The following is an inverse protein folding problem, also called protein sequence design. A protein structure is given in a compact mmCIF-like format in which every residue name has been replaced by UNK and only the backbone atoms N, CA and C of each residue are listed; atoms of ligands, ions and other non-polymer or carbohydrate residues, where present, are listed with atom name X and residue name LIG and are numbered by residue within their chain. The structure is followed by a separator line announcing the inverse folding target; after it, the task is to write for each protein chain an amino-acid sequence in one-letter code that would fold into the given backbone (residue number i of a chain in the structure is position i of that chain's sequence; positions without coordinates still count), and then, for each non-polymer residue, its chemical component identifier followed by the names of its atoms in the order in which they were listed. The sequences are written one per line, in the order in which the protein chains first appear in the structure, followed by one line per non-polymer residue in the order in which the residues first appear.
data_IF_699530001017
#
_entry.id   IF_699530001017
#
_cell.length_a   1.000
_cell.length_b   1.000
_cell.length_c   1.000
_cell.angle_alpha   90.00
_cell.angle_beta   90.00
_cell.angle_gamma   90.00
#
_symmetry.space_group_name_H-M   'P 1'
#
loop_
_entity.id
_entity.type
_entity.pdbx_description
1 polymer ?
#
# COMPACT_ATOMS: atom_id res chain seq x y z
N UNK A 1 -49.20 6.52 -10.50
CA UNK A 1 -48.07 5.72 -9.64
C UNK A 1 -46.89 6.20 -10.26
N UNK A 2 -46.65 7.14 -9.08
CA UNK A 2 -44.74 7.28 -9.37
C UNK A 2 -44.28 6.50 -8.20
N UNK A 3 -43.11 5.70 -9.09
CA UNK A 3 -42.55 4.76 -8.07
C UNK A 3 -40.94 5.23 -8.67
N UNK A 4 -40.79 5.97 -8.01
CA UNK A 4 -39.16 6.31 -7.97
C UNK A 4 -38.46 5.06 -6.47
N UNK A 5 -37.67 4.26 -6.84
CA UNK A 5 -36.81 3.48 -6.29
C UNK A 5 -36.04 2.62 -6.75
N UNK A 6 -34.65 3.29 -6.78
CA UNK A 6 -33.89 3.75 -5.20
C UNK A 6 -32.08 3.31 -5.91
N UNK A 7 -31.48 4.28 -6.26
CA UNK A 7 -29.95 4.13 -6.38
C UNK A 7 -29.79 3.91 -5.38
N UNK A 8 -28.86 2.79 -5.18
CA UNK A 8 -27.51 2.41 -4.18
C UNK A 8 -26.25 1.74 -4.70
N UNK A 9 -25.96 3.34 -5.39
CA UNK A 9 -24.35 3.69 -4.70
C UNK A 9 -23.88 3.15 -3.79
N UNK A 10 -23.01 1.39 -3.90
CA UNK A 10 -22.39 1.04 -3.16
C UNK A 10 -21.07 1.56 -3.58
N UNK A 11 -20.17 2.60 -3.61
CA UNK A 11 -19.12 3.54 -3.58
C UNK A 11 -18.92 3.87 -2.27
N UNK A 12 -18.60 2.65 -1.11
CA UNK A 12 -18.03 3.19 -0.07
C UNK A 12 -17.55 1.96 0.74
N UNK A 13 -16.13 1.84 0.57
CA UNK A 13 -15.00 1.17 1.65
C UNK A 13 -14.23 1.11 1.78
N UNK A 14 -13.20 2.42 0.06
CA UNK A 14 -11.96 1.58 -0.43
C UNK A 14 -11.13 2.57 0.43
N UNK A 15 -11.08 3.61 1.21
CA UNK A 15 -10.17 4.14 2.21
C UNK A 15 -10.93 4.27 3.49
N UNK A 16 -12.47 3.48 4.35
CA UNK A 16 -12.13 3.64 5.49
C UNK A 16 -11.76 3.37 6.58
N UNK A 17 -10.98 4.26 7.64
CA UNK A 17 -9.73 3.88 8.17
C UNK A 17 -9.91 2.73 8.80
N UNK A 18 -11.21 2.54 9.44
CA UNK A 18 -11.46 1.19 10.38
C UNK A 18 -11.45 -0.11 9.44
N UNK A 19 -11.84 0.10 8.67
CA UNK A 19 -11.57 -1.64 7.58
C UNK A 19 -10.15 -1.70 7.17
N UNK A 20 -9.73 -0.73 6.92
CA UNK A 20 -7.50 -0.62 6.45
C UNK A 20 -6.85 -1.14 8.03
N UNK A 21 -7.47 -0.69 8.99
CA UNK A 21 -6.61 -0.73 10.33
C UNK A 21 -6.98 -2.41 10.81
N UNK A 22 -8.43 -2.82 11.03
CA UNK A 22 -8.90 -4.33 11.30
C UNK A 22 -8.20 -4.94 10.05
N UNK A 23 -8.30 -5.11 8.58
CA UNK A 23 -7.25 -5.83 7.78
C UNK A 23 -5.95 -6.18 8.25
N UNK A 24 -5.05 -5.00 8.38
CA UNK A 24 -4.40 -4.79 9.26
C UNK A 24 -4.14 -5.93 10.22
N UNK A 25 -4.82 -5.53 11.05
CA UNK A 25 -4.69 -6.23 12.96
C UNK A 25 -4.82 -7.51 12.66
N UNK A 26 -5.25 -7.66 11.47
CA UNK A 26 -6.08 -9.73 11.65
C UNK A 26 -4.82 -9.99 10.66
N UNK A 27 -3.85 -9.35 9.45
CA UNK A 27 -2.39 -9.66 9.71
C UNK A 27 -1.22 -9.84 10.59
N UNK A 28 -1.27 -9.16 11.50
CA UNK A 28 -0.48 -9.04 12.75
C UNK A 28 -0.82 -10.18 13.41
N UNK A 29 -2.10 -10.12 14.02
CA UNK A 29 -2.96 -11.65 14.52
C UNK A 29 -2.25 -12.85 14.03
N UNK A 30 -2.39 -12.81 12.79
CA UNK A 30 -2.11 -14.13 11.75
C UNK A 30 -0.22 -14.62 12.18
N UNK A 31 0.62 -13.55 12.41
CA UNK A 31 2.16 -13.57 12.08
C UNK A 31 2.15 -13.29 10.54
N UNK A 32 1.37 -12.45 10.02
CA UNK A 32 1.85 -12.61 8.34
C UNK A 32 2.54 -11.11 8.38
N UNK A 33 2.42 -9.93 8.98
CA UNK A 33 2.19 -8.40 8.73
C UNK A 33 3.26 -8.06 10.31
N UNK A 34 4.57 -7.43 10.35
CA UNK A 34 4.97 -7.13 11.48
C UNK A 34 4.00 -6.00 12.21
N UNK A 35 4.20 -6.41 13.57
CA UNK A 35 3.27 -5.22 14.40
C UNK A 35 3.82 -3.75 14.12
N UNK A 36 5.27 -3.41 14.26
CA UNK A 36 5.97 -2.22 13.78
C UNK A 36 5.54 -1.83 12.46
N UNK A 37 5.24 -2.25 11.50
CA UNK A 37 4.30 -1.61 9.90
C UNK A 37 3.05 -1.59 10.51
N UNK A 38 2.01 -1.80 11.30
CA UNK A 38 0.66 -1.73 11.57
C UNK A 38 0.24 -0.29 11.26
N UNK A 39 1.14 1.37 12.22
CA UNK A 39 0.61 1.92 12.50
C UNK A 39 0.90 2.67 10.54
N UNK A 40 1.94 2.78 10.01
CA UNK A 40 2.36 3.47 8.92
C UNK A 40 1.52 2.84 7.96
N UNK A 41 1.47 1.60 7.91
CA UNK A 41 0.35 1.01 6.46
C UNK A 41 -0.94 1.59 6.90
N UNK A 42 -1.75 1.80 8.69
CA UNK A 42 -2.47 2.15 8.06
C UNK A 42 -2.55 3.54 7.60
N UNK A 43 -1.60 4.69 8.89
CA UNK A 43 -1.84 6.05 7.92
C UNK A 43 -2.21 6.04 6.64
N UNK A 44 -0.74 5.64 6.13
CA UNK A 44 -0.30 5.72 4.33
C UNK A 44 -1.24 5.24 3.41
N UNK A 45 -2.36 4.05 4.17
CA UNK A 45 -3.31 3.11 3.25
C UNK A 45 -4.62 4.45 3.23
N UNK A 46 -4.87 4.83 4.45
CA UNK A 46 -6.29 5.54 4.54
C UNK A 46 -6.14 7.14 3.90
N UNK A 47 -4.73 7.77 3.79
CA UNK A 47 -4.24 8.52 2.50
C UNK A 47 -4.35 7.90 1.49
N UNK A 48 -3.92 7.16 0.61
CA UNK A 48 -3.64 6.34 -0.46
C UNK A 48 -4.74 4.98 -0.76
N UNK A 49 -5.87 4.88 -0.95
CA UNK A 49 -6.88 3.73 -1.06
C UNK A 49 -6.56 3.44 -2.26
N UNK A 50 -6.07 3.98 -3.50
CA UNK A 50 -5.62 3.54 -4.72
C UNK A 50 -4.82 2.07 -4.34
N UNK A 51 -3.88 2.18 -3.73
CA UNK A 51 -2.60 1.22 -3.14
C UNK A 51 -3.14 0.13 -2.56
N UNK A 52 -3.77 -0.04 -2.06
CA UNK A 52 -4.84 -0.93 -1.07
C UNK A 52 -4.89 -2.33 -1.86
N UNK A 53 -4.11 -3.30 -1.92
CA UNK A 53 -4.57 -4.77 -2.00
C UNK A 53 -6.17 -4.57 -2.06
N UNK A 54 -7.11 -4.60 -3.54
CA UNK A 54 -8.64 -4.53 -3.78
C UNK A 54 -9.08 -6.47 -3.87
N UNK A 55 -8.12 -7.32 -4.15
CA UNK A 55 -8.21 -8.73 -4.15
C UNK A 55 -8.59 -9.25 -3.02
N UNK A 56 -9.95 -9.61 -2.42
CA UNK A 56 -10.39 -10.13 -1.38
C UNK A 56 -9.91 -11.84 -1.19
N UNK A 57 -10.19 -12.41 -2.46
CA UNK A 57 -9.68 -13.81 -2.22
C UNK A 57 -8.44 -13.93 -2.19
N UNK A 58 -6.89 -13.15 -2.31
CA UNK A 58 -5.98 -13.25 -1.75
C UNK A 58 -5.89 -13.78 -0.43
N UNK A 59 -4.67 -14.83 -0.49
CA UNK A 59 -4.24 -15.53 0.84
C UNK A 59 -4.06 -14.86 1.90
N UNK A 60 -3.94 -14.66 3.21
CA UNK A 60 -3.35 -13.32 4.32
C UNK A 60 -1.46 -13.95 4.08
N UNK A 61 -1.17 -14.97 3.81
CA UNK A 61 0.23 -14.68 3.63
C UNK A 61 0.38 -13.97 2.72
N UNK A 62 0.51 -14.03 1.39
CA UNK A 62 0.37 -13.12 0.18
C UNK A 62 0.02 -11.59 0.54
N UNK A 63 -0.85 -11.64 1.17
CA UNK A 63 -1.22 -9.88 1.18
C UNK A 63 -0.16 -9.29 2.63
N UNK A 64 0.04 -10.74 3.72
CA UNK A 64 1.07 -9.77 4.84
C UNK A 64 2.29 -9.32 4.14
N UNK A 65 3.01 -10.20 3.19
CA UNK A 65 4.17 -10.40 2.53
C UNK A 65 4.03 -9.01 1.36
N UNK A 66 3.10 -9.12 0.86
CA UNK A 66 3.06 -7.71 0.36
C UNK A 66 2.82 -6.02 0.84
N UNK A 67 2.49 -6.33 1.67
CA UNK A 67 2.21 -4.94 2.82
C UNK A 67 3.57 -4.81 3.57
N UNK A 68 4.61 -6.31 3.88
CA UNK A 68 5.62 -6.17 4.75
C UNK A 68 6.32 -5.40 3.27
N UNK A 69 6.66 -5.89 2.46
CA UNK A 69 7.47 -5.20 1.40
C UNK A 69 6.91 -3.58 0.71
N UNK A 70 5.93 -3.20 1.00
CA UNK A 70 5.31 -1.88 1.05
C UNK A 70 5.58 -0.68 2.20
N UNK A 71 5.76 -1.64 2.96
CA UNK A 71 5.85 -1.12 4.15
C UNK A 71 7.76 -0.66 4.43
N UNK A 72 8.58 -1.68 4.02
CA UNK A 72 10.04 -1.66 3.47
C UNK A 72 10.33 -0.04 2.59
N UNK A 73 9.79 -0.34 2.01
CA UNK A 73 9.80 0.69 0.42
C UNK A 73 9.22 1.85 1.07
N UNK A 74 8.10 1.99 1.70
CA UNK A 74 8.00 3.61 2.69
C UNK A 74 8.88 4.02 3.11
N UNK A 75 9.29 2.67 4.15
CA UNK A 75 10.51 3.64 4.93
C UNK A 75 11.94 4.01 4.60
N UNK A 76 11.93 3.32 3.83
CA UNK A 76 13.05 3.67 2.59
C UNK A 76 13.27 5.37 1.97
N UNK A 77 11.89 5.50 1.65
CA UNK A 77 11.76 6.80 0.90
C UNK A 77 11.66 7.87 2.47
N UNK A 78 10.95 7.16 3.30
CA UNK A 78 10.83 8.15 4.58
C UNK A 78 12.57 8.51 5.22
N UNK A 79 13.42 7.42 4.82
CA UNK A 79 14.55 7.76 5.52
C UNK A 79 15.84 8.36 4.45
N UNK A 80 15.73 8.33 3.29
CA UNK A 80 16.11 8.78 2.13
C UNK A 80 15.96 10.10 1.44
N UNK A 81 17.04 10.47 1.21
CA UNK A 81 16.07 12.12 0.29
C UNK A 81 16.44 11.68 -0.59
N UNK A 82 15.69 12.34 -1.89
CA UNK A 82 15.66 12.06 -3.36
C UNK A 82 16.95 12.17 -3.79
N UNK A 83 17.70 12.63 -3.37
CA UNK A 83 18.90 12.64 -4.07
C UNK A 83 19.96 11.95 -3.67
N UNK A 84 19.83 11.46 -2.31
CA UNK A 84 20.82 10.21 -1.90
C UNK A 84 19.85 8.70 -3.23
N UNK A 85 18.69 8.53 -2.92
CA UNK A 85 18.24 7.53 -3.62
C UNK A 85 18.52 7.76 -5.29
N UNK A 86 19.00 8.73 -6.04
CA UNK A 86 19.81 8.91 -6.98
C UNK A 86 21.36 8.85 -7.16
N UNK A 87 21.89 8.07 -5.94
CA UNK A 87 23.29 7.72 -5.18
C UNK A 87 23.40 6.33 -5.22
N UNK A 88 23.60 6.61 -3.89
CA UNK A 88 24.49 5.13 -3.16
C UNK A 88 23.24 3.69 -2.79
N UNK A 89 22.09 4.46 -2.81
CA UNK A 89 21.29 3.73 -2.14
C UNK A 89 20.10 3.39 -3.71
N UNK A 90 20.79 3.62 -4.97
CA UNK A 90 20.11 3.59 -6.14
C UNK A 90 19.52 1.80 -6.31
N UNK A 91 20.47 1.17 -5.70
CA UNK A 91 20.19 -0.20 -6.28
C UNK A 91 19.20 -0.71 -5.46
N UNK A 92 19.45 -0.79 -4.37
CA UNK A 92 18.31 -0.87 -3.26
C UNK A 92 17.00 -0.68 -3.47
N UNK A 93 17.30 0.93 -3.63
CA UNK A 93 15.35 1.57 -3.94
C UNK A 93 15.31 0.38 -5.18
N UNK A 94 15.54 0.14 -6.59
CA UNK A 94 15.24 -0.72 -7.39
C UNK A 94 14.70 -1.97 -7.44
N UNK A 95 15.43 -2.40 -6.15
CA UNK A 95 15.30 -4.11 -5.95
C UNK A 95 13.83 -3.65 -4.93
N UNK A 96 13.54 -2.93 -4.14
CA UNK A 96 12.09 -2.38 -3.37
C UNK A 96 11.15 -2.37 -4.13
N UNK A 97 11.13 -1.18 -5.09
CA UNK A 97 10.29 -0.91 -6.17
C UNK A 97 9.67 -2.45 -7.40
N UNK A 98 10.75 -2.86 -7.64
CA UNK A 98 10.71 -4.21 -8.11
C UNK A 98 9.89 -5.07 -7.60
N UNK A 99 10.40 -5.16 -6.06
CA UNK A 99 9.47 -6.06 -5.60
C UNK A 99 7.68 -5.87 -4.85
N UNK A 100 7.82 -4.31 -4.68
CA UNK A 100 6.50 -3.74 -4.73
C UNK A 100 5.79 -4.25 -6.03
N UNK A 101 6.59 -4.39 -7.34
CA UNK A 101 5.79 -4.11 -8.81
C UNK A 101 4.86 -5.55 -9.05
N UNK A 102 5.67 -6.49 -8.23
CA UNK A 102 5.63 -7.93 -8.39
C UNK A 102 3.83 -8.12 -7.31
N UNK A 103 3.66 -7.29 -7.11
CA UNK A 103 2.36 -7.45 -6.11
C UNK A 103 1.69 -6.50 -7.01
N UNK A 104 0.03 -6.61 -6.58
CA UNK A 104 -1.30 -6.22 -6.90
C UNK A 104 -1.61 -4.30 -6.60
N UNK A 105 -0.50 -4.14 -6.51
CA UNK A 105 -0.12 -2.21 -6.12
C UNK A 105 -0.93 -1.69 -6.99
N UNK A 106 -1.18 -0.40 -6.88
CA UNK A 106 -1.36 0.89 -7.80
C UNK A 106 -0.55 1.18 -8.62
N UNK A 107 -0.33 0.73 -10.45
CA UNK A 107 0.78 1.04 -10.86
C UNK A 107 0.90 2.55 -10.80
N UNK A 108 0.39 3.29 -11.21
CA UNK A 108 0.48 4.52 -11.30
C UNK A 108 1.07 5.61 -10.45
N UNK A 109 0.69 5.20 -8.84
CA UNK A 109 0.76 5.21 -7.95
C UNK A 109 2.76 4.99 -7.59
N UNK A 110 2.84 3.54 -8.13
CA UNK A 110 4.53 3.11 -7.98
C UNK A 110 5.37 4.19 -9.45
N UNK A 111 4.65 4.34 -10.48
CA UNK A 111 5.69 5.18 -11.47
C UNK A 111 5.32 6.25 -10.85
N UNK A 112 4.81 7.11 -9.97
CA UNK A 112 5.22 8.38 -9.42
C UNK A 112 5.96 8.09 -8.14
N UNK A 113 6.26 6.89 -7.50
CA UNK A 113 7.89 7.04 -6.64
C UNK A 113 8.48 6.75 -7.42
N UNK A 114 8.81 6.15 -8.51
CA UNK A 114 9.93 5.75 -9.28
C UNK A 114 10.28 7.25 -10.11
N UNK A 115 9.50 8.07 -10.77
CA UNK A 115 9.64 9.09 -10.95
C UNK A 115 10.31 10.19 -10.51
N UNK A 116 9.81 10.15 -9.22
CA UNK A 116 9.74 11.38 -8.17
C UNK A 116 11.47 10.63 -7.65
N UNK A 117 11.71 9.94 -7.21
CA UNK A 117 13.23 9.10 -7.27
C UNK A 117 14.22 9.40 -8.44
N UNK A 118 13.57 9.23 -9.42
CA UNK A 118 14.80 9.54 -10.42
C UNK A 118 14.66 10.85 -11.31
N UNK A 119 14.02 11.91 -10.82
CA UNK A 119 13.86 13.49 -11.28
C UNK A 119 12.92 13.96 -9.88
N UNK A 120 13.85 14.15 -8.78
CA UNK A 120 13.82 15.15 -7.72
C UNK A 120 13.80 16.63 -8.25
#
# INVERSE_FOLDING_TARGET
GIENEGVSKTNIDQGDPFLVKRELEQLVSKNHLDNENLSLLTDFLVENPSVRLKDTSLRYRYKGCAYNLLAELLKFLETHSLLEVSGSCHSEFVELLQDARNFAFDKEWLDGVERRALFP
#
